data_IF_841574986077
#
_entry.id   IF_841574986077
#
_cell.length_a   1.000
_cell.length_b   1.000
_cell.length_c   1.000
_cell.angle_alpha   90.00
_cell.angle_beta   90.00
_cell.angle_gamma   90.00
#
_symmetry.space_group_name_H-M   'P 1'
#
loop_
_entity.id
_entity.type
_entity.pdbx_description
1 polymer ?
#
# COMPACT_ATOMS: atom_id res chain seq x y z
N UNK A 1 1.31 -8.27 -27.63
CA UNK A 1 2.08 -7.71 -26.80
C UNK A 1 3.63 -8.53 -27.34
N UNK A 2 4.47 -8.34 -27.61
CA UNK A 2 5.91 -9.24 -27.53
C UNK A 2 6.28 -9.37 -26.65
N UNK A 3 6.59 -10.97 -26.31
CA UNK A 3 7.48 -11.75 -25.01
C UNK A 3 8.69 -10.58 -24.94
N UNK A 4 9.20 -10.21 -25.90
CA UNK A 4 10.43 -9.65 -25.70
C UNK A 4 10.42 -8.13 -25.02
N UNK A 5 9.11 -7.62 -24.44
CA UNK A 5 9.01 -6.11 -23.79
C UNK A 5 8.69 -6.95 -22.48
N UNK A 6 8.20 -8.07 -22.51
CA UNK A 6 7.50 -8.59 -20.88
C UNK A 6 8.89 -8.64 -20.21
N UNK A 7 10.27 -9.56 -21.04
CA UNK A 7 11.70 -9.89 -20.69
C UNK A 7 12.11 -8.53 -20.35
N UNK A 8 12.40 -7.57 -20.85
CA UNK A 8 12.70 -6.43 -20.60
C UNK A 8 12.27 -5.80 -19.86
N UNK A 9 11.17 -5.19 -19.50
CA UNK A 9 11.08 -4.64 -18.49
C UNK A 9 10.69 -5.49 -16.50
N UNK A 10 10.89 -7.00 -16.60
CA UNK A 10 11.07 -7.52 -16.03
C UNK A 10 12.64 -7.23 -15.49
N UNK A 11 13.46 -7.16 -16.44
CA UNK A 11 14.80 -7.17 -16.04
C UNK A 11 15.16 -5.98 -15.54
N UNK A 12 14.63 -4.71 -16.01
CA UNK A 12 14.97 -3.29 -15.55
C UNK A 12 14.25 -3.10 -14.04
N UNK A 13 13.02 -4.37 -13.68
CA UNK A 13 12.77 -3.81 -12.51
C UNK A 13 13.44 -5.23 -11.49
N UNK A 14 14.73 -5.37 -11.66
CA UNK A 14 15.66 -6.39 -11.29
C UNK A 14 16.88 -4.87 -10.22
N UNK A 15 16.86 -4.03 -11.36
CA UNK A 15 17.85 -2.81 -10.70
C UNK A 15 17.98 -2.33 -9.54
N UNK A 16 18.52 -1.96 -8.62
CA UNK A 16 18.91 -1.28 -7.66
C UNK A 16 18.36 -0.03 -7.34
N UNK A 17 18.13 0.25 -8.41
CA UNK A 17 17.91 1.72 -8.87
C UNK A 17 16.74 2.23 -9.83
N UNK A 18 15.60 2.14 -8.65
CA UNK A 18 13.95 2.27 -9.34
C UNK A 18 13.68 3.80 -9.78
N UNK A 19 14.59 4.66 -9.44
CA UNK A 19 14.16 6.15 -10.17
C UNK A 19 14.50 6.03 -11.48
N UNK A 20 15.90 5.42 -11.48
CA UNK A 20 16.51 5.49 -13.01
C UNK A 20 15.38 4.47 -13.67
N UNK A 21 14.68 3.29 -13.34
CA UNK A 21 13.32 2.14 -13.87
C UNK A 21 12.74 2.87 -14.61
N UNK A 22 11.88 3.74 -13.69
CA UNK A 22 10.99 4.60 -13.43
C UNK A 22 11.13 5.57 -15.21
N UNK A 23 12.19 6.74 -15.40
CA UNK A 23 12.46 7.80 -16.18
C UNK A 23 12.73 6.41 -17.29
N UNK A 24 12.84 5.26 -17.65
CA UNK A 24 13.12 4.46 -18.54
C UNK A 24 11.78 3.88 -19.08
N UNK A 25 10.89 3.77 -18.15
CA UNK A 25 9.26 3.77 -18.33
C UNK A 25 8.89 4.61 -19.09
N UNK A 26 9.21 5.58 -18.63
CA UNK A 26 8.41 7.35 -18.78
C UNK A 26 8.34 7.34 -20.39
N UNK A 27 9.41 6.76 -21.15
CA UNK A 27 9.61 7.04 -22.48
C UNK A 27 8.94 5.58 -23.14
N UNK A 28 7.83 4.92 -22.88
CA UNK A 28 7.16 4.30 -23.18
C UNK A 28 5.95 4.09 -23.15
N UNK A 29 4.83 3.85 -24.29
CA UNK A 29 3.69 3.84 -23.87
C UNK A 29 2.85 3.22 -22.78
N UNK A 30 2.24 3.92 -21.57
CA UNK A 30 1.51 3.54 -20.91
C UNK A 30 1.23 2.11 -21.13
N UNK A 31 0.33 1.78 -21.90
CA UNK A 31 -0.56 0.09 -22.40
C UNK A 31 0.71 -0.22 -22.84
N UNK A 32 1.74 -0.50 -23.23
CA UNK A 32 3.25 -1.54 -23.24
C UNK A 32 3.68 -1.56 -21.63
N UNK A 33 3.49 -0.84 -20.68
CA UNK A 33 4.43 -1.59 -19.37
C UNK A 33 3.19 -1.73 -18.14
N UNK A 34 2.36 -0.83 -18.14
CA UNK A 34 1.51 -1.32 -17.24
C UNK A 34 0.97 -2.54 -16.79
N UNK A 35 0.88 -3.65 -17.94
CA UNK A 35 0.48 -5.10 -18.26
C UNK A 35 1.66 -6.09 -18.45
N UNK A 36 2.94 -5.30 -18.13
CA UNK A 36 3.79 -6.10 -17.46
C UNK A 36 4.44 -5.46 -16.06
N UNK A 37 4.13 -5.01 -15.81
CA UNK A 37 4.53 -4.32 -14.60
C UNK A 37 3.28 -5.27 -13.72
N UNK A 38 2.40 -5.01 -13.97
CA UNK A 38 1.26 -6.05 -13.19
C UNK A 38 1.52 -7.34 -12.97
N UNK A 39 1.99 -7.82 -14.00
CA UNK A 39 2.27 -9.41 -14.11
C UNK A 39 3.46 -9.41 -13.30
N UNK A 40 4.40 -8.73 -12.63
CA UNK A 40 5.65 -8.56 -12.55
C UNK A 40 5.35 -8.67 -10.79
N UNK A 41 3.68 -8.24 -10.55
CA UNK A 41 3.29 -8.30 -9.06
C UNK A 41 3.53 -9.77 -8.82
N UNK A 42 3.16 -10.36 -9.44
CA UNK A 42 3.50 -12.61 -9.23
C UNK A 42 5.14 -12.85 -9.18
N UNK A 43 5.88 -12.27 -9.56
CA UNK A 43 7.57 -12.33 -9.08
C UNK A 43 7.80 -13.19 -7.87
N UNK A 44 8.90 -14.02 -8.19
CA UNK A 44 8.98 -14.64 -7.00
C UNK A 44 10.17 -13.48 -6.08
N UNK A 45 11.00 -12.90 -6.88
CA UNK A 45 11.74 -11.91 -6.37
C UNK A 45 11.05 -10.61 -5.77
N UNK A 46 11.30 -10.76 -4.60
CA UNK A 46 10.22 -9.13 -3.70
C UNK A 46 11.00 -8.20 -3.75
N UNK A 47 12.22 -7.64 -4.65
CA UNK A 47 12.20 -6.60 -4.84
C UNK A 47 11.61 -6.04 -6.31
N UNK A 48 11.49 -6.95 -7.33
CA UNK A 48 11.17 -6.59 -8.35
C UNK A 48 9.59 -6.82 -7.65
N UNK A 49 8.90 -7.65 -7.50
CA UNK A 49 7.49 -6.95 -7.05
C UNK A 49 7.19 -5.46 -6.48
N UNK A 50 7.87 -5.08 -5.33
CA UNK A 50 7.90 -3.87 -4.98
C UNK A 50 8.27 -2.52 -6.01
N UNK A 51 9.35 -3.04 -6.74
CA UNK A 51 9.48 -1.66 -8.20
C UNK A 51 8.41 -2.19 -8.28
N UNK A 52 7.50 -3.06 -9.31
CA UNK A 52 6.29 -3.14 -10.00
C UNK A 52 5.56 -1.62 -9.26
N UNK A 53 4.76 -2.07 -7.76
CA UNK A 53 4.32 -1.57 -7.03
C UNK A 53 4.54 0.16 -7.50
N UNK A 54 6.05 0.58 -6.83
CA UNK A 54 6.21 1.86 -7.13
C UNK A 54 5.92 2.18 -8.65
N UNK A 55 6.39 1.41 -9.38
CA UNK A 55 6.33 2.01 -11.48
C UNK A 55 5.00 2.25 -11.13
N UNK A 56 4.17 1.12 -11.16
CA UNK A 56 2.61 1.47 -11.38
C UNK A 56 2.12 2.98 -10.48
N UNK A 57 2.43 2.80 -9.07
CA UNK A 57 2.19 4.49 -9.05
C UNK A 57 2.03 5.80 -9.84
N UNK A 58 3.44 5.93 -10.24
CA UNK A 58 4.07 6.75 -11.07
C UNK A 58 3.30 6.55 -12.59
N UNK A 59 3.22 5.64 -12.93
CA UNK A 59 2.53 5.45 -14.13
C UNK A 59 1.79 5.99 -14.68
N UNK A 60 1.14 4.94 -13.49
CA UNK A 60 -0.98 5.58 -13.33
C UNK A 60 -1.38 6.65 -13.33
N UNK A 61 -0.43 7.24 -12.10
CA UNK A 61 -0.89 8.69 -11.83
C UNK A 61 -0.58 9.59 -12.94
N UNK A 62 0.97 9.16 -13.90
CA UNK A 62 1.00 10.22 -15.07
C UNK A 62 0.02 9.93 -16.17
N UNK A 63 -0.50 8.59 -15.82
CA UNK A 63 -1.92 8.12 -17.32
C UNK A 63 -2.82 9.13 -17.06
N UNK A 64 -3.29 9.53 -15.73
CA UNK A 64 -4.43 9.83 -14.75
C UNK A 64 -4.33 11.38 -15.56
N UNK A 65 -3.25 11.67 -15.14
CA UNK A 65 -3.14 12.96 -15.49
C UNK A 65 -3.73 13.70 -16.99
N UNK A 66 -3.84 12.64 -17.91
CA UNK A 66 -3.58 12.26 -19.26
C UNK A 66 -5.52 12.08 -19.57
N UNK A 67 -5.74 10.78 -18.79
CA UNK A 67 -6.38 10.10 -18.96
C UNK A 67 -7.05 9.05 -17.62
N UNK A 68 -8.05 10.44 -17.23
CA UNK A 68 -8.54 9.69 -16.17
C UNK A 68 -9.21 8.44 -16.34
N UNK A 69 -9.23 7.93 -17.38
CA UNK A 69 -10.48 6.42 -17.08
C UNK A 69 -10.04 5.73 -17.63
N UNK A 70 -8.31 6.07 -18.53
CA UNK A 70 -7.37 4.73 -18.97
C UNK A 70 -7.26 4.52 -17.20
N UNK A 71 -6.40 5.13 -16.36
CA UNK A 71 -6.39 5.39 -15.23
C UNK A 71 -7.47 4.50 -14.10
N UNK A 72 -9.07 5.19 -14.26
CA UNK A 72 -9.66 3.99 -13.71
C UNK A 72 -10.14 2.29 -13.86
N UNK A 73 -9.65 2.75 -15.65
CA UNK A 73 -9.61 1.06 -15.39
C UNK A 73 -8.66 0.29 -15.13
N UNK A 74 -7.29 0.49 -14.87
CA UNK A 74 -6.32 0.24 -13.80
C UNK A 74 -7.13 -0.02 -12.54
N UNK A 75 -7.47 0.69 -11.69
CA UNK A 75 -7.94 0.73 -10.38
C UNK A 75 -9.18 -0.04 -10.64
N UNK A 76 -10.10 -0.35 -11.50
CA UNK A 76 -11.36 -1.56 -11.74
C UNK A 76 -10.66 -3.29 -11.81
N UNK A 77 -9.57 -2.83 -12.52
CA UNK A 77 -8.70 -4.54 -12.47
C UNK A 77 -8.20 -4.85 -11.34
N UNK A 78 -7.57 -3.91 -10.60
CA UNK A 78 -7.35 -4.43 -9.01
C UNK A 78 -8.38 -4.76 -8.09
N UNK A 79 -9.32 -3.82 -8.09
CA UNK A 79 -10.78 -4.30 -7.78
C UNK A 79 -11.13 -5.66 -7.98
N UNK A 80 -11.25 -5.89 -9.47
CA UNK A 80 -11.64 -7.01 -10.25
C UNK A 80 -10.49 -8.48 -9.46
N UNK A 81 -9.70 -8.23 -9.45
CA UNK A 81 -8.34 -9.29 -9.35
C UNK A 81 -8.80 -9.73 -7.13
N UNK A 82 -9.03 -8.65 -6.84
CA UNK A 82 -9.58 -9.00 -5.11
C UNK A 82 -10.46 -9.39 -5.26
N UNK A 83 -11.37 -9.89 -6.17
CA UNK A 83 -12.56 -10.51 -5.53
C UNK A 83 -13.00 -11.61 -6.28
N UNK A 84 -13.48 -12.60 -5.48
CA UNK A 84 -13.62 -14.28 -5.12
C UNK A 84 -13.72 -15.04 -6.32
N UNK A 85 -14.71 -14.00 -7.55
CA UNK A 85 -15.01 -14.39 -8.32
C UNK A 85 -14.05 -14.45 -9.91
N UNK A 86 -12.60 -13.93 -9.31
CA UNK A 86 -12.12 -13.47 -10.44
C UNK A 86 -10.87 -14.51 -10.79
N UNK A 87 -10.63 -15.20 -10.03
CA UNK A 87 -9.97 -17.12 -9.93
C UNK A 87 -8.53 -16.57 -10.52
N UNK A 88 -8.33 -15.50 -8.96
CA UNK A 88 -6.82 -15.11 -9.14
C UNK A 88 -6.78 -14.69 -7.58
N UNK A 89 -5.51 -14.64 -6.71
CA UNK A 89 -5.37 -13.96 -5.62
C UNK A 89 -5.29 -12.13 -5.47
N UNK A 90 -5.48 -12.00 -6.24
CA UNK A 90 -5.01 -10.55 -6.16
C UNK A 90 -3.61 -10.01 -5.83
N UNK A 91 -2.17 -10.77 -6.05
CA UNK A 91 -1.11 -9.98 -5.40
C UNK A 91 -0.38 -8.93 -6.09
N UNK A 92 -0.32 -8.28 -4.45
CA UNK A 92 0.62 -6.79 -4.53
C UNK A 92 -0.86 -5.93 -5.65
N UNK A 93 -1.89 -6.18 -5.37
CA UNK A 93 -3.73 -5.12 -5.93
C UNK A 93 -3.35 -4.26 -4.96
N UNK A 94 -3.40 -5.01 -3.39
CA UNK A 94 -3.94 -3.44 -3.08
C UNK A 94 -2.43 -2.66 -2.47
N UNK A 95 -1.02 -2.82 -2.44
CA UNK A 95 0.10 -2.44 -2.44
C UNK A 95 -0.13 -1.37 -3.63
N UNK A 96 -0.62 -1.97 -4.92
CA UNK A 96 -1.15 -1.02 -5.84
C UNK A 96 -1.49 -0.29 -5.82
N UNK A 97 -2.64 -0.07 -5.20
CA UNK A 97 -3.81 0.48 -5.15
C UNK A 97 -3.43 1.40 -4.21
N UNK A 98 -2.81 1.24 -3.35
CA UNK A 98 -2.29 2.38 -1.99
C UNK A 98 -1.08 3.54 -2.80
N UNK A 99 -0.20 2.78 -3.32
CA UNK A 99 0.88 3.79 -3.95
C UNK A 99 0.27 4.33 -4.48
N UNK A 100 -0.35 3.93 -6.15
CA UNK A 100 -1.43 4.87 -7.12
C UNK A 100 -2.26 6.21 -6.64
N UNK A 101 -2.73 5.68 -5.55
CA UNK A 101 -3.72 6.66 -4.73
C UNK A 101 -2.52 7.69 -4.06
N UNK A 102 -1.44 7.53 -3.74
CA UNK A 102 -0.29 8.38 -2.71
C UNK A 102 0.31 9.00 -4.04
N UNK A 103 0.11 8.35 -5.18
CA UNK A 103 0.85 9.42 -6.18
C UNK A 103 -0.32 10.35 -6.72
N UNK A 104 -1.77 9.98 -6.74
CA UNK A 104 -2.74 11.23 -7.09
C UNK A 104 -3.50 11.36 -7.02
N UNK A 105 -3.71 12.66 -6.48
CA UNK A 105 -5.12 12.95 -5.60
C UNK A 105 -6.72 12.53 -5.91
N UNK A 106 -6.85 12.82 -6.98
CA UNK A 106 -7.79 12.59 -7.77
C UNK A 106 -8.39 11.05 -7.55
N UNK A 107 -7.48 10.16 -8.04
CA UNK A 107 -7.70 8.98 -7.58
C UNK A 107 -7.74 8.36 -6.25
N UNK A 108 -7.53 9.13 -5.68
CA UNK A 108 -7.26 8.78 -4.01
C UNK A 108 -8.93 9.47 -3.89
N UNK A 109 -9.18 10.40 -4.33
CA UNK A 109 -10.76 10.60 -3.57
C UNK A 109 -11.55 9.88 -4.51
N UNK A 110 -11.48 9.25 -5.55
CA UNK A 110 -12.57 8.42 -5.96
C UNK A 110 -12.03 7.04 -5.19
N UNK A 111 -10.94 6.60 -4.92
CA UNK A 111 -10.69 5.07 -4.42
C UNK A 111 -10.56 4.88 -3.06
N UNK A 112 -10.20 5.55 -2.52
CA UNK A 112 -9.74 6.36 -0.79
C UNK A 112 -10.56 4.92 -0.40
N UNK A 113 -11.91 5.75 -0.24
CA UNK A 113 -13.20 4.63 0.20
C UNK A 113 -13.42 2.89 -0.16
N UNK A 114 -12.78 2.42 -1.30
CA UNK A 114 -12.55 1.06 -1.42
C UNK A 114 -11.57 0.50 -1.18
N UNK A 115 -10.41 1.23 -0.51
CA UNK A 115 -9.27 0.87 0.36
C UNK A 115 -9.50 0.46 1.59
N UNK A 116 -10.49 1.34 1.87
CA UNK A 116 -11.16 1.53 3.38
C UNK A 116 -12.09 -0.14 3.63
N UNK A 117 -12.85 -0.03 2.57
CA UNK A 117 -13.99 -1.20 2.62
C UNK A 117 -13.14 -2.64 2.69
N UNK A 118 -12.40 -2.46 2.17
CA UNK A 118 -11.03 -4.38 1.96
C UNK A 118 -11.30 -4.67 3.80
N UNK A 119 -10.99 -3.46 4.16
CA UNK A 119 -10.86 -4.10 5.81
C UNK A 119 -12.13 -4.29 6.51
N UNK A 120 -13.45 -4.24 5.95
CA UNK A 120 -14.55 -4.59 6.81
C UNK A 120 -14.92 -5.57 6.48
N UNK A 121 -15.28 -6.71 7.34
CA UNK A 121 -15.79 -8.03 7.72
C UNK A 121 -17.54 -8.44 6.50
N UNK A 122 -18.17 -6.85 6.95
CA UNK A 122 -19.49 -7.19 6.56
C UNK A 122 -19.77 -6.81 5.27
N UNK A 123 -18.56 -6.80 4.30
CA UNK A 123 -18.37 -6.09 2.97
C UNK A 123 -16.79 -6.81 2.20
N UNK A 124 -16.10 -6.31 1.41
CA UNK A 124 -14.98 -6.90 0.68
C UNK A 124 -13.76 -7.01 1.43
N UNK A 125 -14.18 -7.98 2.45
CA UNK A 125 -12.97 -8.37 3.45
C UNK A 125 -11.95 -9.36 3.05
N UNK A 126 -10.82 -9.20 2.83
CA UNK A 126 -10.06 -9.72 2.73
C UNK A 126 -9.70 -10.76 3.31
N UNK A 127 -10.11 -12.27 3.13
CA UNK A 127 -9.59 -13.57 4.31
C UNK A 127 -8.30 -13.67 4.16
N UNK A 128 -7.41 -13.84 3.26
CA UNK A 128 -6.27 -14.23 3.31
C UNK A 128 -4.97 -12.95 3.81
N UNK A 129 -4.70 -13.49 5.12
CA UNK A 129 -3.70 -12.75 5.74
C UNK A 129 -2.80 -12.16 5.18
N UNK A 130 -2.08 -12.91 3.90
CA UNK A 130 -1.21 -11.94 3.08
C UNK A 130 -1.67 -10.87 2.60
N UNK A 131 -2.63 -10.55 2.24
CA UNK A 131 -3.70 -9.29 1.19
C UNK A 131 -3.94 -8.53 2.69
N UNK A 132 -4.16 -9.52 3.62
CA UNK A 132 -4.23 -8.03 4.30
C UNK A 132 -2.89 -7.19 4.78
N UNK A 133 -1.28 -7.86 4.85
CA UNK A 133 -0.28 -7.61 4.76
C UNK A 133 -0.41 -6.64 3.55
N UNK A 134 -0.99 -6.63 2.99
CA UNK A 134 -0.36 -5.73 1.36
C UNK A 134 -1.57 -4.62 1.89
N UNK A 135 -2.45 -4.50 1.94
CA UNK A 135 -3.44 -3.48 2.23
C UNK A 135 -3.14 -3.03 3.55
N UNK A 136 -2.91 -3.27 4.47
CA UNK A 136 -1.96 -2.59 5.70
C UNK A 136 -1.03 -1.38 5.51
N UNK A 137 -0.13 -2.59 4.54
CA UNK A 137 0.94 -1.52 3.92
C UNK A 137 0.34 -0.40 2.86
N UNK A 138 -0.28 -0.52 1.94
CA UNK A 138 -0.98 0.56 1.31
C UNK A 138 -1.87 1.68 1.94
N UNK A 139 -2.61 1.21 2.77
CA UNK A 139 -3.15 2.07 3.80
C UNK A 139 -2.12 2.94 4.51
N UNK A 140 -0.79 2.31 4.98
CA UNK A 140 0.13 3.05 5.92
C UNK A 140 0.73 4.11 4.56
N UNK A 141 0.99 3.29 3.43
CA UNK A 141 1.50 4.11 2.22
C UNK A 141 0.43 5.65 1.77
N UNK A 142 -1.06 5.09 2.14
CA UNK A 142 -1.54 6.30 1.51
C UNK A 142 -1.90 7.60 2.71
N UNK A 143 -1.93 6.84 4.26
CA UNK A 143 -1.24 7.88 5.15
C UNK A 143 -0.26 8.91 5.17
N UNK A 144 0.83 8.09 4.81
CA UNK A 144 2.21 9.13 4.59
C UNK A 144 1.59 10.29 3.53
N UNK A 145 0.56 10.01 3.07
CA UNK A 145 0.52 11.52 1.58
C UNK A 145 -0.76 12.22 2.34
N UNK A 146 -1.85 11.33 2.79
CA UNK A 146 -3.42 11.38 2.78
C UNK A 146 -3.31 11.42 3.85
N UNK A 147 -3.23 11.72 5.23
CA UNK A 147 -4.07 11.05 6.21
C UNK A 147 -5.30 11.43 6.66
N UNK A 148 -5.51 12.95 6.03
CA UNK A 148 -6.73 13.69 6.59
C UNK A 148 -8.58 12.38 5.53
N UNK A 149 -7.80 11.90 4.53
CA UNK A 149 -8.52 11.42 3.46
C UNK A 149 -9.14 10.37 4.23
N UNK A 150 -7.71 9.47 4.50
CA UNK A 150 -8.54 8.32 5.39
C UNK A 150 -8.80 8.57 6.50
N UNK A 151 -8.86 9.66 7.62
CA UNK A 151 -9.58 10.07 8.41
C UNK A 151 -11.26 10.15 8.54
N UNK A 152 -10.97 10.87 7.29
CA UNK A 152 -12.37 11.14 6.56
C UNK A 152 -13.58 10.04 6.21
N UNK A 153 -12.35 9.41 5.35
CA UNK A 153 -13.63 7.59 5.95
C UNK A 153 -13.18 7.00 6.69
N UNK A 154 -13.27 7.13 8.03
CA UNK A 154 -13.43 6.06 9.37
C UNK A 154 -12.30 5.15 9.11
N UNK A 155 -10.79 4.91 8.52
CA UNK A 155 -10.09 4.48 8.33
C UNK A 155 -9.58 3.63 9.83
N UNK A 156 -9.61 5.19 10.41
CA UNK A 156 -8.69 4.80 12.08
C UNK A 156 -9.89 3.38 12.83
N UNK A 157 -10.76 3.72 13.07
CA UNK A 157 -12.06 2.67 13.53
C UNK A 157 -11.95 1.22 12.97
N UNK A 158 -11.63 0.94 11.20
CA UNK A 158 -11.25 -0.09 11.05
C UNK A 158 -10.12 -0.86 11.06
N UNK A 159 -8.80 0.10 11.31
CA UNK A 159 -7.81 -0.52 11.50
C UNK A 159 -7.18 -1.05 12.97
N UNK A 160 -8.15 -0.44 13.85
CA UNK A 160 -7.60 -0.64 15.29
C UNK A 160 -7.91 -2.35 15.16
N UNK A 161 -8.85 -2.87 14.91
CA UNK A 161 -9.04 -4.52 15.08
C UNK A 161 -7.41 -5.32 14.70
N UNK A 162 -6.98 -4.85 13.43
CA UNK A 162 -5.92 -5.36 12.73
C UNK A 162 -4.94 -5.35 13.71
N UNK A 163 -4.95 -5.16 14.79
CA UNK A 163 -3.71 -4.77 15.99
C UNK A 163 -3.51 -6.16 16.64
N UNK A 164 -5.10 -6.44 16.87
CA UNK A 164 -5.48 -8.00 17.17
C UNK A 164 -4.74 -9.21 16.16
N UNK A 165 -4.40 -8.75 15.19
CA UNK A 165 -4.54 -10.11 14.06
C UNK A 165 -3.46 -11.45 14.40
N UNK A 166 -3.78 -12.60 13.83
CA UNK A 166 -2.24 -13.29 14.65
C UNK A 166 -1.85 -13.37 13.59
N UNK A 167 -1.81 -12.66 12.49
CA UNK A 167 -0.61 -12.45 11.51
C UNK A 167 0.73 -11.11 12.00
N UNK A 168 1.98 -11.88 12.38
CA UNK A 168 2.42 -10.36 12.70
C UNK A 168 2.88 -9.66 11.51
N UNK A 169 2.82 -9.22 10.57
CA UNK A 169 2.84 -8.80 9.99
C UNK A 169 1.82 -7.46 9.87
N UNK A 170 0.66 -8.30 9.88
CA UNK A 170 -0.55 -7.45 9.50
C UNK A 170 -0.77 -6.33 10.91
N UNK A 171 -0.34 -6.71 11.95
CA UNK A 171 -0.55 -6.48 13.83
C UNK A 171 0.61 -4.83 13.48
N UNK A 172 1.76 -5.12 12.78
CA UNK A 172 3.16 -4.02 12.91
C UNK A 172 2.72 -3.27 11.50
N UNK A 173 1.77 -3.62 10.62
CA UNK A 173 1.54 -2.47 9.52
C UNK A 173 0.51 -1.50 9.75
N UNK A 174 -0.80 -2.47 10.35
CA UNK A 174 -1.51 -1.62 11.17
C UNK A 174 -1.29 -0.67 12.12
N UNK A 175 -0.73 -1.17 13.22
CA UNK A 175 0.64 0.23 14.21
C UNK A 175 1.39 1.05 13.10
N UNK A 176 1.45 0.96 12.42
CA UNK A 176 2.40 1.53 11.40
C UNK A 176 1.17 2.70 11.21
N UNK A 177 0.46 2.15 10.45
CA UNK A 177 -0.23 2.88 9.28
C UNK A 177 -1.15 3.93 10.69
N UNK A 178 -1.59 3.27 11.58
CA UNK A 178 -2.41 4.11 13.16
C UNK A 178 -1.37 5.42 13.84
N UNK A 179 -0.16 5.22 13.63
CA UNK A 179 0.59 5.97 14.40
C UNK A 179 0.71 7.53 13.24
N UNK A 180 0.74 7.07 11.32
CA UNK A 180 0.92 7.65 10.97
C UNK A 180 -0.52 8.51 10.58
N UNK A 181 -1.50 8.31 11.09
CA UNK A 181 -2.93 8.52 11.06
C UNK A 181 -3.04 9.62 13.03
N UNK A 182 -2.16 9.72 13.46
CA UNK A 182 -2.24 10.43 14.74
C UNK A 182 -3.28 9.33 15.73
N UNK A 183 -3.59 8.00 15.46
CA UNK A 183 -4.43 7.66 16.24
C UNK A 183 -4.67 7.65 17.93
N UNK A 184 -5.57 8.52 18.56
CA UNK A 184 -5.35 8.33 20.20
C UNK A 184 -5.72 7.55 20.49
N UNK A 185 -7.11 6.75 19.78
CA UNK A 185 -7.74 5.78 20.76
C UNK A 185 -7.60 4.27 20.09
N UNK A 186 -5.91 4.23 19.27
CA UNK A 186 -4.94 2.84 19.45
C UNK A 186 -3.87 3.25 20.44
N UNK A 187 -3.63 3.87 21.33
CA UNK A 187 -2.66 3.98 22.00
C UNK A 187 -2.54 2.95 23.02
N UNK A 188 -3.53 2.59 23.99
CA UNK A 188 -3.98 1.34 24.89
C UNK A 188 -3.77 0.13 24.23
N UNK A 189 -3.82 -0.06 22.70
CA UNK A 189 -3.39 -1.26 22.06
C UNK A 189 -1.95 -1.41 21.49
N UNK A 190 -1.64 0.00 20.98
CA UNK A 190 -0.19 0.18 20.79
C UNK A 190 0.44 -0.29 22.16
N UNK A 191 0.07 0.28 23.13
CA UNK A 191 1.35 0.02 24.35
C UNK A 191 1.54 -1.47 24.56
N UNK A 192 0.00 -2.39 24.51
CA UNK A 192 -0.12 -3.76 24.29
C UNK A 192 1.31 -4.58 23.66
N UNK A 193 1.55 -3.79 22.64
CA UNK A 193 2.31 -4.39 21.51
C UNK A 193 3.97 -3.98 21.75
N UNK A 194 4.84 -3.40 22.43
CA UNK A 194 5.71 -2.88 22.40
C UNK A 194 6.50 -3.79 22.61
N UNK A 195 6.27 -5.46 23.65
CA UNK A 195 6.89 -6.26 23.60
C UNK A 195 6.78 -7.38 21.93
N UNK A 196 6.14 -7.38 21.73
CA UNK A 196 5.72 -8.15 20.48
C UNK A 196 6.76 -9.01 19.42
N UNK A 197 7.52 -9.47 19.42
CA UNK A 197 8.61 -10.02 18.47
C UNK A 197 7.98 -10.40 17.13
N UNK A 198 6.88 -10.46 16.65
CA UNK A 198 6.41 -10.51 15.47
C UNK A 198 7.15 -9.84 14.72
N UNK A 199 7.63 -10.72 13.69
CA UNK A 199 8.27 -10.22 12.56
C UNK A 199 7.81 -9.38 11.41
N UNK A 200 8.37 -7.75 11.06
CA UNK A 200 7.70 -7.26 9.89
C UNK A 200 8.67 -6.95 9.03
N UNK A 201 8.25 -7.76 7.70
CA UNK A 201 9.44 -7.13 6.72
C UNK A 201 8.45 -6.53 5.63
N UNK A 202 8.50 -4.95 5.70
CA UNK A 202 7.89 -4.17 4.66
C UNK A 202 8.79 -3.20 3.54
N UNK A 203 8.67 -2.59 3.17
CA UNK A 203 8.87 -1.91 1.53
C UNK A 203 9.18 -0.20 2.42
N UNK A 204 9.72 0.61 3.10
CA UNK A 204 9.67 1.88 3.05
C UNK A 204 11.21 2.59 2.41
N UNK A 205 10.65 4.02 1.84
CA UNK A 205 11.75 4.85 1.31
C UNK A 205 12.60 3.83 0.64
N UNK A 206 11.77 3.53 -0.50
CA UNK A 206 12.21 2.29 -1.68
C UNK A 206 12.86 1.35 -0.92
N UNK A 207 13.07 1.03 -0.07
CA UNK A 207 13.91 -0.15 0.60
C UNK A 207 13.08 -1.46 1.37
N UNK A 208 13.67 -2.41 1.36
CA UNK A 208 12.74 -3.81 2.40
C UNK A 208 13.24 -3.01 3.07
N UNK A 209 13.05 -3.23 4.16
CA UNK A 209 12.56 -2.98 5.91
C UNK A 209 12.70 -4.04 6.81
N UNK A 210 13.14 -4.95 7.47
CA UNK A 210 13.24 -6.00 8.56
C UNK A 210 12.80 -5.32 9.91
N UNK A 211 11.88 -5.38 10.74
CA UNK A 211 11.39 -4.60 11.90
C UNK A 211 10.80 -5.47 13.07
N UNK A 212 10.26 -5.49 13.97
CA UNK A 212 9.31 -6.23 15.01
C UNK A 212 8.13 -5.18 14.77
N UNK A 213 6.93 -6.06 15.31
CA UNK A 213 5.80 -5.28 16.06
C UNK A 213 6.07 -4.14 17.16
N UNK A 214 6.67 -5.14 17.64
CA UNK A 214 7.34 -3.65 18.60
C UNK A 214 8.13 -2.34 18.34
N UNK A 215 8.81 -2.82 17.82
CA UNK A 215 9.42 -1.43 16.86
C UNK A 215 8.58 -0.38 16.07
N UNK A 216 7.75 -1.42 15.75
CA UNK A 216 6.39 -0.54 14.93
C UNK A 216 5.38 -0.13 15.68
N UNK A 217 5.30 -0.32 17.16
CA UNK A 217 4.47 0.40 18.00
C UNK A 217 4.97 1.43 18.76
N UNK A 218 6.17 1.66 19.16
CA UNK A 218 7.06 2.40 19.35
C UNK A 218 7.12 3.84 18.61
N UNK A 219 7.52 3.33 17.64
CA UNK A 219 7.19 4.51 16.47
C UNK A 219 6.05 5.20 15.96
N UNK A 220 4.92 4.12 16.13
CA UNK A 220 3.73 4.41 16.33
C UNK A 220 3.21 5.52 17.35
N UNK A 221 3.40 5.00 18.63
CA UNK A 221 3.32 6.33 19.77
C UNK A 221 4.08 7.45 19.80
N UNK A 222 5.40 6.87 19.19
CA UNK A 222 6.18 8.79 18.89
C UNK A 222 5.47 9.33 18.01
N UNK A 223 5.29 9.09 17.18
CA UNK A 223 4.25 9.95 16.11
C UNK A 223 2.84 10.42 16.60
N UNK A 224 2.40 9.51 17.50
CA UNK A 224 0.96 10.13 18.10
C UNK A 224 1.16 11.53 19.10
N UNK A 225 1.81 11.05 19.96
CA UNK A 225 2.85 12.00 20.77
C UNK A 225 3.38 13.40 20.48
N UNK A 226 4.15 13.01 19.49
CA UNK A 226 4.72 14.75 18.79
C UNK A 226 3.17 15.25 18.06
N UNK A 227 2.12 14.63 17.31
CA UNK A 227 1.11 15.62 17.05
C UNK A 227 0.37 16.09 18.17
N UNK A 228 0.32 15.53 19.18
CA UNK A 228 -0.69 16.34 20.23
C UNK A 228 0.07 17.59 20.79
N UNK A 229 1.33 17.02 21.14
CA UNK A 229 2.30 18.65 21.67
C UNK A 229 2.08 19.57 20.97
N UNK A 230 1.88 19.74 19.37
CA UNK A 230 1.95 20.30 18.69
C UNK A 230 0.79 21.23 18.65
N UNK A 231 -0.30 20.16 18.83
CA UNK A 231 -1.77 20.92 18.38
C UNK A 231 -2.24 21.76 20.19
N UNK A 232 -1.63 21.55 21.07
CA UNK A 232 -1.97 21.73 22.18
C UNK A 232 -1.23 23.13 22.75
N UNK A 233 -0.27 23.95 21.59
CA UNK A 233 0.35 25.05 21.49
C UNK A 233 -0.37 26.15 20.72
N UNK A 234 -1.59 25.96 20.37
CA UNK A 234 -2.37 26.56 19.23
C UNK A 234 -3.62 26.62 20.12
#
# INVERSE_FOLDING_TARGET
MGIREKRRIGKLLESSDIESVIKELYHLPPSRVINPLIGALCSNDEIVRWHAVTALGQIVASLADRDMEGARVVMRRFMWSLNDESGGIGWGAPESMGEIMACHSGLAQEYGHILVAFMREEGFFLELELLQRGLMWGLGRLAQVRPSLLKEKNAVTYLLPYLASSDGGVRGLAAWALGLLHAQEAIPALEQLLSDPGQVRHYLNRTIVDETVGSLAEKALANIKKHHSIKGHD
#
